data_IF_325393746472
#
_entry.id   IF_325393746472
#
_cell.length_a   1.000
_cell.length_b   1.000
_cell.length_c   1.000
_cell.angle_alpha   90.00
_cell.angle_beta   90.00
_cell.angle_gamma   90.00
#
_symmetry.space_group_name_H-M   'P 1'
#
loop_
_entity.id
_entity.type
_entity.pdbx_description
1 polymer ?
#
# COMPACT_ATOMS: atom_id res chain seq x y z
N UNK A 1 -8.08 2.68 7.08
CA UNK A 1 -6.95 1.93 5.97
C UNK A 1 -6.67 0.27 6.57
N UNK A 2 -6.88 -0.22 5.96
CA UNK A 2 -7.00 -2.04 6.43
C UNK A 2 -5.45 -2.47 5.70
N UNK A 3 -4.46 -3.26 6.34
CA UNK A 3 -3.47 -4.06 5.41
C UNK A 3 -3.42 -5.25 4.90
N UNK A 4 -4.52 -5.70 5.41
CA UNK A 4 -5.10 -7.25 5.12
C UNK A 4 -4.78 -7.14 2.87
N UNK A 5 -5.42 -6.71 2.43
CA UNK A 5 -4.75 -6.27 1.09
C UNK A 5 -3.81 -6.36 0.75
N UNK A 6 -2.95 -5.25 1.41
CA UNK A 6 -1.24 -5.31 1.49
C UNK A 6 -0.75 -6.65 1.14
N UNK A 7 -1.15 -7.35 2.71
CA UNK A 7 -0.55 -8.40 2.94
C UNK A 7 -0.66 -9.31 1.99
N UNK A 8 -2.16 -9.79 1.44
CA UNK A 8 -2.42 -11.12 0.63
C UNK A 8 -1.74 -10.78 -0.55
N UNK A 9 -1.46 -9.31 -0.84
CA UNK A 9 -0.90 -9.23 -1.98
C UNK A 9 0.85 -9.77 -2.27
N UNK A 10 1.13 -9.61 -0.87
CA UNK A 10 2.85 -9.78 -0.47
C UNK A 10 2.84 -11.58 -1.17
N UNK A 11 1.78 -12.36 0.56
CA UNK A 11 2.04 -13.70 0.77
C UNK A 11 2.10 -14.17 -1.13
N UNK A 12 1.13 -13.53 -1.78
CA UNK A 12 0.54 -14.34 -3.31
C UNK A 12 1.85 -13.85 -4.16
N UNK A 13 2.89 -13.07 -4.23
CA UNK A 13 3.86 -12.43 -4.87
C UNK A 13 5.10 -13.47 -4.38
N UNK A 14 5.51 -13.82 -2.59
CA UNK A 14 6.50 -14.51 -2.25
C UNK A 14 6.42 -15.87 -3.09
N UNK A 15 4.82 -16.34 -2.84
CA UNK A 15 4.19 -18.15 -3.62
C UNK A 15 4.83 -17.74 -4.90
N UNK A 16 4.54 -16.71 -5.60
CA UNK A 16 4.85 -16.70 -7.32
C UNK A 16 6.68 -17.04 -7.55
N UNK A 17 6.84 -15.69 -6.76
CA UNK A 17 8.68 -15.92 -6.73
C UNK A 17 9.19 -17.13 -6.84
N UNK A 18 8.91 -18.04 -5.35
CA UNK A 18 9.28 -19.04 -4.95
C UNK A 18 9.21 -20.48 -5.85
N UNK A 19 7.85 -20.52 -6.81
CA UNK A 19 7.50 -21.29 -7.85
C UNK A 19 8.63 -20.78 -9.39
N UNK A 20 8.75 -19.39 -9.21
CA UNK A 20 9.53 -18.90 -10.53
C UNK A 20 10.91 -19.75 -10.21
N UNK A 21 11.85 -19.07 -9.36
CA UNK A 21 12.67 -19.63 -9.34
C UNK A 21 13.83 -21.15 -9.11
N UNK A 22 12.25 -21.97 -8.75
CA UNK A 22 12.26 -23.62 -8.53
C UNK A 22 12.35 -23.69 -10.38
N UNK A 23 12.30 -23.44 -11.26
CA UNK A 23 11.89 -23.60 -12.68
C UNK A 23 12.91 -24.68 -13.10
N UNK A 24 12.70 -25.76 -13.74
CA UNK A 24 13.70 -26.19 -14.63
C UNK A 24 13.98 -26.33 -16.57
N UNK A 25 14.69 -25.32 -16.50
CA UNK A 25 14.67 -24.35 -17.87
C UNK A 25 14.65 -25.54 -18.97
N UNK A 26 15.52 -27.19 -18.73
CA UNK A 26 15.29 -28.40 -19.80
C UNK A 26 13.84 -28.99 -20.39
N UNK A 27 12.74 -28.28 -19.12
CA UNK A 27 11.47 -28.97 -20.15
C UNK A 27 10.12 -27.65 -19.56
N UNK A 28 9.07 -28.13 -20.26
CA UNK A 28 7.96 -27.42 -20.51
C UNK A 28 7.45 -27.17 -19.40
N UNK A 29 7.25 -25.89 -18.60
CA UNK A 29 6.64 -25.57 -17.57
C UNK A 29 6.00 -24.71 -17.64
N UNK A 30 4.76 -24.59 -18.14
CA UNK A 30 3.21 -23.95 -18.28
C UNK A 30 2.84 -22.84 -16.70
N UNK A 31 2.69 -23.88 -15.91
CA UNK A 31 2.38 -23.17 -14.71
C UNK A 31 3.92 -22.47 -13.92
N UNK A 32 4.80 -22.77 -13.85
CA UNK A 32 6.14 -22.04 -13.65
C UNK A 32 5.88 -20.61 -14.33
N UNK A 33 5.94 -21.16 -15.56
CA UNK A 33 5.95 -19.62 -16.29
C UNK A 33 4.21 -18.36 -16.33
N UNK A 34 2.99 -19.17 -15.50
CA UNK A 34 2.24 -18.86 -15.07
C UNK A 34 2.75 -18.07 -13.89
N UNK A 35 3.12 -18.19 -12.92
CA UNK A 35 3.90 -17.80 -11.75
C UNK A 35 4.20 -16.57 -12.18
N UNK A 36 5.99 -16.55 -13.03
CA UNK A 36 6.03 -15.30 -13.09
C UNK A 36 4.93 -13.79 -13.65
N UNK A 37 3.92 -14.23 -14.41
CA UNK A 37 2.85 -13.50 -14.47
C UNK A 37 2.23 -13.30 -13.02
N UNK A 38 1.97 -14.23 -12.74
CA UNK A 38 1.25 -13.95 -11.46
C UNK A 38 1.90 -12.87 -10.39
N UNK A 39 3.53 -12.97 -10.22
CA UNK A 39 4.32 -12.09 -9.72
C UNK A 39 4.24 -10.84 -10.40
N UNK A 40 4.22 -10.50 -11.42
CA UNK A 40 3.70 -9.33 -11.73
C UNK A 40 2.60 -8.30 -11.83
N UNK A 41 1.96 -9.07 -12.03
CA UNK A 41 0.50 -8.60 -11.57
C UNK A 41 0.09 -8.47 -9.50
N UNK A 42 0.99 -8.98 -9.17
CA UNK A 42 0.96 -8.94 -7.67
C UNK A 42 1.65 -7.51 -7.13
N UNK A 43 2.97 -7.18 -8.31
CA UNK A 43 3.22 -6.18 -7.69
C UNK A 43 2.54 -4.92 -8.13
N UNK A 44 2.07 -5.32 -9.78
CA UNK A 44 0.91 -3.92 -10.11
C UNK A 44 -0.34 -3.83 -9.17
N UNK A 45 -0.46 -4.86 -8.34
CA UNK A 45 -1.63 -4.82 -7.15
C UNK A 45 -0.91 -4.03 -5.62
N UNK A 46 -0.12 -4.44 -5.53
CA UNK A 46 0.66 -3.68 -4.51
C UNK A 46 1.22 -2.70 -4.74
N UNK A 47 1.78 -2.13 -5.89
CA UNK A 47 1.59 -0.27 -6.34
C UNK A 47 0.39 0.38 -6.13
N UNK A 48 -0.79 0.23 -6.57
CA UNK A 48 -1.88 0.45 -6.75
C UNK A 48 -2.78 0.88 -5.00
N UNK A 49 -2.45 -0.35 -4.22
CA UNK A 49 -2.93 -0.31 -3.05
C UNK A 49 -1.69 0.48 -2.37
N UNK A 50 -0.59 0.56 -2.17
CA UNK A 50 0.35 1.48 -1.43
C UNK A 50 0.29 3.26 -1.94
N UNK A 51 -0.40 2.97 -3.54
CA UNK A 51 -0.68 5.07 -3.92
C UNK A 51 -1.98 5.16 -3.16
N UNK A 52 -2.93 4.37 -2.83
CA UNK A 52 -4.02 4.63 -2.43
C UNK A 52 -3.81 4.84 -1.07
N UNK A 53 -3.09 3.80 -0.27
CA UNK A 53 -2.81 3.86 1.38
C UNK A 53 -2.24 5.92 1.64
N UNK A 54 -1.33 6.17 0.47
CA UNK A 54 -0.26 7.04 0.83
C UNK A 54 -1.51 8.02 0.43
N UNK A 55 -2.23 8.09 -0.58
CA UNK A 55 -3.54 9.31 -0.66
C UNK A 55 -4.34 9.54 0.53
N UNK A 56 -5.10 8.26 1.02
CA UNK A 56 -5.79 8.06 2.46
C UNK A 56 -5.19 8.78 3.57
N UNK A 57 -3.87 8.62 3.89
CA UNK A 57 -3.25 8.92 5.32
C UNK A 57 -2.43 10.05 4.76
N UNK A 58 -2.34 10.62 3.46
CA UNK A 58 -1.96 12.11 3.29
C UNK A 58 -3.28 13.05 3.36
N UNK A 59 -4.34 12.83 2.91
CA UNK A 59 -5.37 12.98 3.38
C UNK A 59 -5.78 13.41 4.89
N UNK A 60 -5.41 12.54 5.81
CA UNK A 60 -5.66 12.64 7.15
C UNK A 60 -4.66 13.47 7.75
N UNK A 61 -3.52 13.48 7.55
CA UNK A 61 -2.67 14.16 7.82
C UNK A 61 -3.00 15.84 7.63
N UNK A 62 -3.30 16.30 6.65
CA UNK A 62 -3.67 17.11 6.53
C UNK A 62 -5.07 17.45 7.34
N UNK A 63 -6.34 16.64 7.50
CA UNK A 63 -7.37 17.10 8.41
C UNK A 63 -7.15 17.10 9.38
N UNK A 64 -6.13 16.40 10.47
CA UNK A 64 -5.37 16.45 11.42
C UNK A 64 -4.46 17.91 11.66
N UNK A 65 -4.00 18.42 10.80
CA UNK A 65 -3.11 19.61 10.51
C UNK A 65 -4.26 20.57 10.99
N UNK A 66 -5.18 20.50 10.04
CA UNK A 66 -6.27 21.67 9.56
C UNK A 66 -6.65 21.94 11.13
N UNK A 67 -7.49 20.85 11.51
CA UNK A 67 -8.28 20.57 13.04
C UNK A 67 -7.12 21.50 14.02
N UNK A 68 -6.04 20.87 13.90
CA UNK A 68 -5.19 21.34 14.62
C UNK A 68 -4.54 22.44 14.97
N UNK A 69 -4.23 23.26 13.53
CA UNK A 69 -4.73 24.76 13.29
C UNK A 69 -5.83 26.07 13.90
N UNK A 70 -6.80 25.01 13.69
CA UNK A 70 -8.45 25.49 14.64
C UNK A 70 -8.51 26.07 15.70
N UNK A 71 -7.59 25.05 16.63
CA UNK A 71 -7.49 25.05 17.98
C UNK A 71 -7.05 25.62 18.55
N UNK A 72 -5.55 26.15 17.71
CA UNK A 72 -4.86 27.53 17.58
C UNK A 72 -5.13 28.74 18.03
N UNK A 73 -5.87 28.68 16.75
CA UNK A 73 -6.52 29.93 16.58
C UNK A 73 -7.83 30.68 17.30
N UNK A 74 -8.47 29.38 17.76
CA UNK A 74 -9.23 29.70 18.72
C UNK A 74 -8.81 30.10 20.20
N UNK A 75 -7.77 29.41 20.75
CA UNK A 75 -6.84 29.87 21.44
C UNK A 75 -6.34 31.07 21.94
N UNK A 76 -5.91 31.20 20.48
CA UNK A 76 -5.25 32.52 20.32
C UNK A 76 -6.15 34.00 20.22
N UNK A 77 -7.42 33.65 20.17
CA UNK A 77 -8.57 34.46 20.30
C UNK A 77 -8.97 35.01 21.05
N UNK A 78 -9.06 33.40 22.22
CA UNK A 78 -9.50 33.60 23.43
C UNK A 78 -8.54 34.53 24.45
N UNK A 79 -7.44 33.99 24.26
CA UNK A 79 -6.46 35.12 25.00
C UNK A 79 -6.39 36.64 24.66
N UNK A 80 -6.16 36.66 23.36
CA UNK A 80 -6.13 37.85 22.65
C UNK A 80 -7.41 39.19 23.52
N UNK A 81 -8.53 38.35 23.47
CA UNK A 81 -10.42 38.81 23.77
C UNK A 81 -10.06 39.37 25.24
N UNK A 82 -9.05 38.83 26.28
CA UNK A 82 -8.43 39.20 27.39
C UNK A 82 -7.68 40.57 27.72
#
# INVERSE_FOLDING_TARGET
MSTNALQSHVDRLEDALVLWESRDDTKPQPGVRQAASVAVDSIDALLRELYRMRTELTGQIRISDDTSAERVDALLRERSAR
#
